data_IF_513960528484
#
_entry.id   IF_513960528484
#
_cell.length_a   1.000
_cell.length_b   1.000
_cell.length_c   1.000
_cell.angle_alpha   90.00
_cell.angle_beta   90.00
_cell.angle_gamma   90.00
#
_symmetry.space_group_name_H-M   'P 1'
#
loop_
_entity.id
_entity.type
_entity.pdbx_description
1 polymer ?
#
# COMPACT_ATOMS: atom_id res chain seq x y z
N UNK A 1 65.36 -16.15 -34.87
CA UNK A 1 65.30 -15.50 -35.70
C UNK A 1 63.66 -14.83 -36.38
N UNK A 2 64.19 -13.54 -36.00
CA UNK A 2 63.49 -12.59 -37.39
C UNK A 2 61.96 -12.06 -36.96
N UNK A 3 61.38 -11.79 -37.11
CA UNK A 3 61.94 -9.92 -36.74
C UNK A 3 60.20 -8.65 -36.63
N UNK A 4 60.90 -8.05 -36.02
CA UNK A 4 60.11 -6.38 -35.50
C UNK A 4 59.13 -6.45 -36.91
N UNK A 5 58.12 -5.34 -36.47
CA UNK A 5 57.75 -4.66 -37.62
C UNK A 5 56.77 -3.79 -36.39
N UNK A 6 56.81 -2.90 -35.98
CA UNK A 6 56.12 -1.35 -35.30
C UNK A 6 55.82 -0.68 -36.56
N UNK A 7 54.54 -0.02 -36.55
CA UNK A 7 54.27 0.70 -37.48
C UNK A 7 52.88 2.05 -36.86
N UNK A 8 53.64 3.13 -36.36
CA UNK A 8 53.20 4.52 -35.84
C UNK A 8 52.41 5.16 -37.20
N UNK A 9 51.28 5.72 -36.79
CA UNK A 9 51.10 6.85 -37.82
C UNK A 9 49.95 7.58 -36.80
N UNK A 10 50.22 8.66 -36.31
CA UNK A 10 49.76 10.09 -36.92
C UNK A 10 48.80 10.62 -36.61
N UNK A 11 48.44 11.59 -35.61
CA UNK A 11 48.18 12.69 -35.49
C UNK A 11 46.86 13.35 -36.93
N UNK A 12 45.60 13.36 -36.10
CA UNK A 12 44.48 14.59 -36.60
C UNK A 12 43.77 15.19 -35.74
N UNK A 13 44.43 16.46 -35.14
CA UNK A 13 43.23 16.76 -34.34
C UNK A 13 42.66 17.78 -35.64
N UNK A 14 41.50 17.80 -35.46
CA UNK A 14 40.47 18.99 -36.26
C UNK A 14 39.32 19.53 -34.86
N UNK A 15 40.17 21.25 -34.81
CA UNK A 15 39.62 22.23 -33.94
C UNK A 15 38.69 22.73 -34.49
N UNK A 16 37.23 22.36 -34.39
CA UNK A 16 36.02 23.11 -34.63
C UNK A 16 35.43 24.05 -33.58
N UNK A 17 35.83 25.55 -33.66
CA UNK A 17 35.21 26.30 -32.99
C UNK A 17 33.74 26.55 -33.67
N UNK A 18 32.90 26.42 -32.49
CA UNK A 18 32.07 26.79 -32.59
C UNK A 18 31.41 28.56 -31.49
N UNK A 19 30.54 29.67 -32.32
CA UNK A 19 30.60 30.74 -32.35
C UNK A 19 29.87 30.96 -31.40
N UNK A 20 30.17 31.92 -30.40
CA UNK A 20 29.11 32.63 -29.38
C UNK A 20 28.20 33.68 -29.78
N UNK A 21 26.99 33.41 -29.91
CA UNK A 21 25.83 34.32 -30.10
C UNK A 21 26.12 35.48 -29.08
N UNK A 22 26.52 36.46 -29.38
CA UNK A 22 26.41 38.08 -28.83
C UNK A 22 25.29 38.54 -28.13
N UNK A 23 24.57 38.93 -27.00
CA UNK A 23 24.18 39.41 -25.71
C UNK A 23 23.79 40.71 -27.16
N UNK A 24 22.30 41.27 -27.59
CA UNK A 24 22.37 42.35 -27.80
C UNK A 24 20.99 43.37 -26.93
N UNK A 25 21.24 43.83 -25.80
CA UNK A 25 20.75 44.78 -25.20
C UNK A 25 20.04 45.57 -25.71
N UNK A 26 18.81 45.33 -26.08
CA UNK A 26 17.62 47.00 -26.26
C UNK A 26 16.88 47.16 -25.44
N UNK A 27 17.27 48.34 -24.86
CA UNK A 27 16.09 48.89 -23.56
C UNK A 27 14.74 49.60 -24.17
N UNK A 28 13.98 48.83 -23.44
CA UNK A 28 12.29 49.37 -23.44
C UNK A 28 12.36 49.68 -22.22
N UNK A 29 11.81 50.97 -22.18
CA UNK A 29 11.28 51.75 -21.09
C UNK A 29 9.93 51.46 -20.86
N UNK A 30 9.32 51.59 -19.58
CA UNK A 30 8.32 51.86 -19.12
C UNK A 30 6.91 51.25 -19.04
N UNK A 31 6.10 50.33 -18.32
CA UNK A 31 4.80 50.45 -18.24
C UNK A 31 4.68 49.93 -16.95
N UNK A 32 4.37 50.83 -15.58
CA UNK A 32 4.11 50.34 -14.54
C UNK A 32 2.52 50.21 -14.55
N UNK A 33 2.12 49.04 -14.95
CA UNK A 33 0.88 48.99 -14.22
C UNK A 33 0.05 48.41 -13.03
N UNK A 34 0.38 48.92 -11.74
CA UNK A 34 -0.37 48.63 -10.67
C UNK A 34 -1.60 47.59 -10.70
N UNK A 35 -1.55 46.42 -10.67
CA UNK A 35 -2.05 45.51 -10.23
C UNK A 35 -2.28 45.38 -8.47
N UNK A 36 -3.42 45.87 -8.66
CA UNK A 36 -3.87 45.83 -7.04
C UNK A 36 -4.73 44.38 -6.60
N UNK A 37 -3.84 43.73 -5.60
CA UNK A 37 -4.42 42.34 -4.86
C UNK A 37 -5.38 42.80 -4.53
N UNK A 38 -6.00 42.23 -4.98
CA UNK A 38 -7.87 41.40 -4.40
C UNK A 38 -7.91 40.81 -3.44
N UNK A 39 -7.79 40.59 -1.82
CA UNK A 39 -7.49 39.96 -1.07
C UNK A 39 -8.76 38.78 -1.74
N UNK A 40 -9.17 37.50 -1.29
CA UNK A 40 -10.14 36.45 -1.43
C UNK A 40 -10.55 37.23 0.09
N UNK A 41 -12.37 36.70 -0.32
CA UNK A 41 -13.70 36.87 0.76
C UNK A 41 -13.30 36.12 1.35
N UNK A 42 -14.01 36.25 2.97
CA UNK A 42 -12.99 35.33 3.93
C UNK A 42 -14.78 33.80 3.94
N UNK A 43 -14.10 32.81 3.53
CA UNK A 43 -15.11 31.31 3.68
C UNK A 43 -15.83 31.59 4.95
N UNK A 44 -17.30 31.60 4.91
CA UNK A 44 -18.27 31.31 6.09
C UNK A 44 -18.91 30.14 6.01
N UNK A 45 -17.98 29.64 6.94
CA UNK A 45 -18.60 28.43 7.80
C UNK A 45 -19.67 27.86 8.10
N UNK A 46 -20.87 27.84 7.51
CA UNK A 46 -22.21 26.98 8.25
C UNK A 46 -21.86 25.38 7.70
N UNK A 47 -22.02 25.01 8.95
CA UNK A 47 -22.30 24.06 8.75
C UNK A 47 -23.10 24.00 10.37
N UNK A 48 -24.33 23.19 10.11
CA UNK A 48 -25.47 23.07 11.37
C UNK A 48 -24.98 22.39 12.34
N UNK A 49 -24.43 22.11 13.60
CA UNK A 49 -24.64 21.07 14.42
C UNK A 49 -26.11 20.33 14.43
N UNK A 50 -25.93 19.07 13.83
CA UNK A 50 -27.27 17.47 13.95
C UNK A 50 -26.76 17.03 15.36
N UNK A 51 -26.78 17.91 16.82
CA UNK A 51 -26.90 16.56 17.96
C UNK A 51 -27.80 15.53 17.77
N UNK A 52 -27.36 14.28 17.86
CA UNK A 52 -27.59 13.13 17.73
C UNK A 52 -27.91 12.92 19.36
N UNK A 53 -29.25 13.07 19.79
CA UNK A 53 -29.36 12.12 20.67
C UNK A 53 -29.16 10.79 21.13
N UNK A 54 -28.57 10.37 22.23
CA UNK A 54 -28.37 9.04 22.34
C UNK A 54 -29.80 9.05 23.60
N UNK A 55 -30.44 7.79 23.16
CA UNK A 55 -31.81 7.63 23.86
C UNK A 55 -31.28 5.84 24.02
N UNK A 56 -30.82 6.07 25.76
CA UNK A 56 -31.22 4.71 25.88
C UNK A 56 -32.33 4.33 26.56
N UNK A 57 -33.12 3.37 25.78
CA UNK A 57 -33.54 2.68 26.20
C UNK A 57 -33.17 0.58 27.27
N UNK A 58 -33.28 1.21 28.17
CA UNK A 58 -33.13 -0.15 28.92
C UNK A 58 -34.59 -1.12 28.75
N UNK A 59 -34.64 -2.32 28.31
CA UNK A 59 -35.35 -3.06 28.55
C UNK A 59 -34.97 -4.35 29.52
N UNK A 60 -35.40 -4.16 30.54
CA UNK A 60 -34.88 -5.42 31.71
C UNK A 60 -36.31 -6.71 31.49
N UNK A 61 -36.19 -7.28 31.22
CA UNK A 61 -37.23 -8.64 31.40
C UNK A 61 -36.85 -9.95 32.05
N UNK A 62 -36.84 -9.82 33.19
CA UNK A 62 -36.47 -11.08 34.17
C UNK A 62 -37.37 -12.17 33.86
N UNK A 63 -36.86 -13.55 33.24
CA UNK A 63 -37.61 -14.88 33.31
C UNK A 63 -36.86 -16.12 33.55
N UNK A 64 -37.20 -16.01 34.71
CA UNK A 64 -36.95 -17.31 35.55
C UNK A 64 -37.80 -18.79 35.53
N UNK A 65 -36.81 -19.76 35.19
CA UNK A 65 -36.62 -20.76 34.96
C UNK A 65 -36.18 -22.15 35.18
N UNK A 66 -36.73 -22.89 35.90
CA UNK A 66 -37.03 -23.87 37.07
C UNK A 66 -35.96 -24.92 35.88
N UNK A 67 -34.85 -25.27 37.23
CA UNK A 67 -34.14 -26.72 37.15
C UNK A 67 -35.01 -27.63 37.01
N UNK A 68 -34.52 -28.91 36.02
CA UNK A 68 -34.78 -30.38 36.54
C UNK A 68 -33.66 -31.15 36.28
N UNK A 69 -33.01 -32.02 37.27
CA UNK A 69 -32.01 -32.54 37.19
C UNK A 69 -32.66 -33.92 36.82
N UNK A 70 -31.76 -34.65 35.95
CA UNK A 70 -32.22 -35.96 35.61
C UNK A 70 -30.92 -36.80 35.54
N UNK A 71 -30.51 -37.51 36.13
CA UNK A 71 -29.35 -38.39 36.25
C UNK A 71 -29.59 -39.57 35.77
N UNK A 72 -29.06 -40.45 34.85
CA UNK A 72 -28.96 -41.71 34.42
C UNK A 72 -27.81 -42.19 34.14
N UNK A 73 -27.51 -43.43 34.77
CA UNK A 73 -26.62 -43.97 34.89
C UNK A 73 -25.70 -44.70 34.07
N UNK A 74 -24.48 -44.75 34.20
CA UNK A 74 -23.40 -45.78 33.74
C UNK A 74 -23.19 -46.32 32.77
N UNK A 75 -22.50 -46.30 31.32
CA UNK A 75 -22.57 -47.63 30.98
C UNK A 75 -20.89 -47.95 30.41
N UNK A 76 -19.55 -48.55 30.39
CA UNK A 76 -19.02 -48.51 29.94
C UNK A 76 -19.01 -49.34 28.88
N UNK A 77 -18.18 -48.74 27.53
CA UNK A 77 -17.26 -49.51 26.44
C UNK A 77 -16.49 -48.54 26.28
N UNK A 78 -15.22 -49.24 26.11
CA UNK A 78 -13.85 -49.37 25.40
C UNK A 78 -13.87 -49.07 24.02
N UNK A 79 -13.81 -48.08 23.41
CA UNK A 79 -13.44 -47.80 22.18
C UNK A 79 -12.02 -46.82 21.80
N UNK A 80 -10.77 -47.20 21.46
CA UNK A 80 -9.77 -46.74 20.75
C UNK A 80 -9.88 -45.06 19.82
N UNK A 81 -9.23 -44.49 20.52
CA UNK A 81 -8.39 -42.90 20.39
C UNK A 81 -8.49 -42.85 18.88
N UNK A 82 -9.27 -41.96 18.11
CA UNK A 82 -8.24 -41.58 17.13
C UNK A 82 -7.06 -40.71 17.38
N UNK A 83 -6.26 -40.83 16.84
CA UNK A 83 -5.01 -39.54 17.38
C UNK A 83 -5.63 -38.74 16.74
N UNK A 84 -6.00 -37.63 17.31
CA UNK A 84 -6.08 -36.06 16.73
C UNK A 84 -4.62 -35.46 16.32
N UNK A 85 -3.78 -35.95 15.13
CA UNK A 85 -2.86 -35.08 14.87
C UNK A 85 -3.42 -33.65 14.58
N UNK A 86 -2.79 -32.88 16.18
CA UNK A 86 -3.09 -31.42 16.17
C UNK A 86 -2.12 -31.09 14.85
N UNK A 87 -3.08 -30.44 14.20
CA UNK A 87 -2.03 -29.56 12.63
C UNK A 87 -1.72 -28.01 13.81
N UNK A 88 -1.10 -28.26 14.00
CA UNK A 88 -0.12 -26.94 14.70
C UNK A 88 -0.67 -26.04 13.35
N UNK A 89 -1.79 -25.21 13.43
CA UNK A 89 -2.12 -24.24 12.33
C UNK A 89 -0.73 -22.82 12.48
N UNK A 90 -0.22 -22.63 11.52
CA UNK A 90 0.85 -21.99 11.18
C UNK A 90 0.63 -20.60 11.06
N UNK A 91 1.02 -19.38 12.06
CA UNK A 91 0.32 -18.16 11.99
C UNK A 91 0.32 -17.71 10.26
N UNK A 92 -0.77 -17.15 9.55
CA UNK A 92 -0.81 -16.56 8.36
C UNK A 92 0.78 -15.58 8.49
N UNK A 93 0.89 -15.56 7.12
CA UNK A 93 1.62 -14.67 6.69
C UNK A 93 1.00 -13.18 6.09
N UNK A 94 1.83 -11.91 7.06
CA UNK A 94 1.13 -10.90 6.78
C UNK A 94 1.52 -9.60 5.84
N UNK A 95 0.58 -9.63 4.89
CA UNK A 95 1.11 -8.42 3.97
C UNK A 95 0.24 -7.20 4.12
N UNK A 96 1.01 -5.93 4.22
CA UNK A 96 0.68 -4.46 4.12
C UNK A 96 0.98 -3.76 3.11
N UNK A 97 0.27 -3.28 2.07
CA UNK A 97 0.45 -2.20 1.10
C UNK A 97 -0.20 -1.19 1.67
N UNK A 98 1.05 0.08 1.24
CA UNK A 98 0.76 1.38 1.81
C UNK A 98 0.86 2.39 0.79
N UNK A 99 0.20 3.53 0.53
CA UNK A 99 0.32 4.72 -0.51
C UNK A 99 -0.13 5.36 0.41
N UNK A 100 -0.53 7.05 -0.32
CA UNK A 100 -0.64 7.92 0.54
C UNK A 100 -1.50 8.17 1.04
N UNK A 101 -2.98 8.15 0.49
CA UNK A 101 -4.30 8.42 1.44
C UNK A 101 -5.34 7.03 1.32
N UNK A 102 -4.78 5.61 0.97
CA UNK A 102 -5.38 4.23 1.03
C UNK A 102 -6.49 4.56 0.20
N UNK A 103 -6.62 5.12 -0.67
CA UNK A 103 -7.96 5.02 -1.31
C UNK A 103 -8.04 4.76 -2.97
N UNK A 104 -6.75 4.29 -3.27
CA UNK A 104 -6.07 4.15 -4.82
C UNK A 104 -5.29 2.83 -5.02
N UNK A 105 -4.13 3.23 -4.92
CA UNK A 105 -2.89 2.11 -5.13
C UNK A 105 -3.24 1.03 -4.34
N UNK A 106 -2.58 1.09 -2.81
CA UNK A 106 -2.72 0.18 -1.78
C UNK A 106 -4.02 -0.56 -1.73
N UNK A 107 -5.25 0.09 -2.10
CA UNK A 107 -6.54 -0.55 -1.84
C UNK A 107 -6.42 -2.34 -3.17
N UNK A 108 -6.17 -1.07 -4.21
CA UNK A 108 -6.31 -2.18 -5.19
C UNK A 108 -5.07 -3.28 -5.01
N UNK A 109 -3.78 -2.63 -4.60
CA UNK A 109 -3.37 -4.02 -4.50
C UNK A 109 -3.82 -5.33 -3.58
N UNK A 110 -4.49 -5.03 -2.46
CA UNK A 110 -5.11 -5.61 -1.49
C UNK A 110 -5.71 -6.26 -2.13
N UNK A 111 -6.38 -6.00 -2.93
CA UNK A 111 -7.95 -6.58 -4.08
C UNK A 111 -7.07 -7.22 -5.12
N UNK A 112 -6.41 -7.17 -5.62
CA UNK A 112 -5.18 -8.31 -6.79
C UNK A 112 -4.34 -9.36 -5.99
N UNK A 113 -3.87 -8.60 -4.56
CA UNK A 113 -3.12 -9.31 -3.96
C UNK A 113 -4.05 -10.83 -3.33
N UNK A 114 -5.43 -10.50 -2.72
CA UNK A 114 -6.28 -11.14 -2.27
C UNK A 114 -7.32 -12.27 -3.37
N UNK A 115 -7.34 -11.31 -4.27
CA UNK A 115 -8.10 -12.77 -5.74
C UNK A 115 -7.03 -13.21 -6.18
N UNK A 116 -5.39 -13.15 -6.45
CA UNK A 116 -4.77 -13.86 -6.35
C UNK A 116 -4.10 -15.37 -5.57
N UNK A 117 -4.28 -14.92 -4.15
CA UNK A 117 -3.86 -15.94 -3.11
C UNK A 117 -5.01 -17.02 -2.86
N UNK A 118 -6.64 -16.31 -3.26
CA UNK A 118 -7.65 -17.03 -2.94
C UNK A 118 -7.62 -17.89 -4.68
N UNK A 119 -7.45 -17.61 -5.48
CA UNK A 119 -7.16 -18.11 -6.71
C UNK A 119 -6.85 -19.57 -6.76
N UNK A 120 -5.42 -19.39 -6.26
CA UNK A 120 -4.40 -20.36 -5.42
C UNK A 120 -4.80 -21.30 -4.34
N UNK A 121 -6.07 -21.02 -3.65
CA UNK A 121 -6.38 -21.68 -2.82
C UNK A 121 -5.54 -21.20 -1.65
N UNK A 122 -5.09 -20.52 -0.70
CA UNK A 122 -4.05 -20.01 0.27
C UNK A 122 -4.46 -18.79 1.00
N UNK A 123 -5.84 -18.97 0.98
CA UNK A 123 -6.53 -17.67 1.27
C UNK A 123 -6.51 -17.99 3.27
N UNK A 124 -6.50 -18.88 3.46
CA UNK A 124 -6.05 -19.06 4.84
C UNK A 124 -4.69 -19.01 5.59
N UNK A 125 -3.96 -18.84 4.75
CA UNK A 125 -1.98 -18.66 4.78
C UNK A 125 -1.95 -17.85 4.86
N UNK A 126 -2.77 -16.39 4.51
CA UNK A 126 -2.64 -15.20 4.33
C UNK A 126 -3.49 -14.04 5.18
N UNK A 127 -2.72 -12.82 5.83
CA UNK A 127 -3.42 -12.20 6.55
C UNK A 127 -3.12 -10.44 5.41
N UNK A 128 -4.21 -10.06 4.76
CA UNK A 128 -3.65 -8.89 3.66
C UNK A 128 -4.97 -8.14 4.33
N UNK A 129 -4.06 -6.49 4.25
CA UNK A 129 -4.46 -5.68 4.91
C UNK A 129 -3.77 -4.16 3.56
N UNK A 130 -4.53 -3.15 3.79
CA UNK A 130 -4.07 -1.91 3.47
C UNK A 130 -3.89 -1.18 3.94
N UNK A 131 -3.24 0.17 4.57
CA UNK A 131 -3.04 1.95 4.79
C UNK A 131 -2.66 2.57 3.94
N UNK A 132 -3.12 3.97 4.84
CA UNK A 132 -2.53 5.41 4.32
C UNK A 132 -1.20 5.84 4.94
N UNK A 133 -0.34 6.59 4.32
CA UNK A 133 0.49 7.27 5.42
C UNK A 133 0.12 8.90 5.99
N UNK A 134 -1.48 9.03 5.57
CA UNK A 134 -2.19 10.17 5.95
C UNK A 134 -3.67 9.36 6.33
N UNK A 135 -3.94 10.34 7.28
CA UNK A 135 -5.35 9.72 7.70
C UNK A 135 -6.61 10.74 7.00
N UNK A 136 -6.41 11.48 5.76
CA UNK A 136 -7.23 12.24 5.63
C UNK A 136 -8.78 11.66 4.98
N UNK A 137 -8.49 10.46 4.30
CA UNK A 137 -9.40 9.48 4.12
C UNK A 137 -9.93 8.61 4.99
N UNK A 138 -9.72 8.57 6.37
CA UNK A 138 -9.91 7.57 6.88
C UNK A 138 -11.42 7.26 7.27
N UNK A 139 -11.92 6.11 7.12
CA UNK A 139 -13.27 5.78 7.22
C UNK A 139 -13.79 5.55 5.73
N UNK A 140 -13.54 6.19 4.92
CA UNK A 140 -13.64 6.33 3.50
C UNK A 140 -13.66 5.02 2.44
N UNK A 141 -14.47 4.66 1.75
CA UNK A 141 -14.30 3.45 0.65
C UNK A 141 -13.24 4.16 -0.47
N UNK A 142 -12.88 3.37 -0.91
CA UNK A 142 -11.65 3.20 -1.99
C UNK A 142 -12.53 4.41 -3.27
N UNK A 143 -11.53 5.27 -3.78
CA UNK A 143 -11.69 6.04 -5.09
C UNK A 143 -12.71 5.14 -6.04
N UNK A 144 -14.17 5.51 -6.64
CA UNK A 144 -14.83 4.92 -7.13
C UNK A 144 -14.31 4.64 -8.81
N UNK A 145 -12.98 4.92 -9.29
CA UNK A 145 -12.86 5.18 -10.70
C UNK A 145 -11.57 4.05 -10.42
N UNK A 146 -10.70 3.61 -9.05
CA UNK A 146 -10.08 2.70 -9.11
C UNK A 146 -10.92 1.54 -8.41
N UNK A 147 -11.73 1.42 -7.96
CA UNK A 147 -13.21 0.58 -7.84
C UNK A 147 -13.65 -0.04 -9.12
N UNK A 148 -13.71 0.88 -10.13
CA UNK A 148 -14.54 0.49 -11.78
C UNK A 148 -13.68 -0.09 -12.30
N UNK A 149 -12.22 0.77 -12.36
CA UNK A 149 -11.33 -0.12 -12.94
C UNK A 149 -10.86 -1.55 -12.71
N UNK A 150 -10.88 -1.79 -11.23
CA UNK A 150 -10.25 -2.97 -10.89
C UNK A 150 -11.44 -4.22 -11.09
N UNK A 151 -12.99 -4.08 -10.89
CA UNK A 151 -13.94 -4.31 -11.31
C UNK A 151 -13.86 -5.04 -12.63
N UNK A 152 -13.52 -3.77 -13.70
CA UNK A 152 -13.55 -4.82 -14.74
C UNK A 152 -12.62 -5.99 -15.40
N UNK A 153 -11.28 -5.74 -14.41
CA UNK A 153 -10.42 -7.19 -14.11
C UNK A 153 -11.22 -8.12 -13.18
N UNK A 154 -12.09 -8.41 -12.87
CA UNK A 154 -12.63 -9.30 -11.72
C UNK A 154 -12.34 -8.83 -10.65
N UNK A 155 -11.26 -8.19 -10.30
CA UNK A 155 -11.26 -7.96 -9.02
C UNK A 155 -11.70 -6.98 -8.21
N UNK A 156 -12.09 -7.02 -6.90
CA UNK A 156 -13.10 -6.49 -6.17
C UNK A 156 -12.55 -5.86 -4.85
N UNK A 157 -12.85 -4.26 -4.67
CA UNK A 157 -11.77 -4.06 -3.49
C UNK A 157 -13.26 -3.13 -2.54
N UNK A 158 -13.01 -3.60 -1.74
CA UNK A 158 -14.03 -4.05 -0.01
C UNK A 158 -13.46 -3.23 0.94
N UNK A 159 -11.97 -2.96 1.03
CA UNK A 159 -11.20 -2.31 2.24
C UNK A 159 -11.94 -0.76 2.25
N UNK A 160 -11.47 -0.42 3.17
CA UNK A 160 -11.98 0.73 3.71
C UNK A 160 -10.78 1.63 4.29
N UNK A 161 -10.44 2.71 3.91
CA UNK A 161 -9.25 3.63 4.35
C UNK A 161 -8.88 3.84 5.56
N UNK A 162 -7.53 3.56 5.91
CA UNK A 162 -7.30 3.48 7.30
C UNK A 162 -5.75 4.34 7.47
N UNK A 163 -5.02 5.09 8.24
CA UNK A 163 -3.58 5.57 8.92
C UNK A 163 -2.89 4.41 8.72
N UNK A 164 -1.27 3.93 8.70
CA UNK A 164 -0.46 3.61 8.93
C UNK A 164 -0.36 3.61 10.64
N UNK A 165 -0.06 2.71 11.26
CA UNK A 165 -0.39 2.60 12.69
C UNK A 165 1.38 1.28 13.34
N UNK A 166 1.67 2.06 14.73
CA UNK A 166 2.39 1.58 15.20
C UNK A 166 2.07 0.01 15.37
N UNK A 167 0.81 -0.50 15.46
CA UNK A 167 1.15 -2.09 15.61
C UNK A 167 1.24 -3.13 14.14
N UNK A 168 1.22 -2.02 13.00
CA UNK A 168 1.42 -2.68 11.61
C UNK A 168 2.82 -2.83 11.39
N UNK A 169 3.90 -2.33 12.04
CA UNK A 169 5.05 -2.51 12.30
C UNK A 169 5.24 -3.71 13.42
N UNK A 170 4.41 -4.67 14.16
CA UNK A 170 4.79 -5.88 14.99
C UNK A 170 3.98 -6.81 14.23
N UNK A 171 2.89 -6.29 13.25
CA UNK A 171 1.55 -7.80 13.06
C UNK A 171 2.01 -8.09 11.94
N UNK A 172 2.71 -6.92 10.79
CA UNK A 172 2.64 -7.25 10.07
C UNK A 172 4.72 -8.21 9.34
N UNK A 173 4.34 -9.01 8.41
CA UNK A 173 5.80 -9.70 8.29
C UNK A 173 6.21 -8.60 7.28
N UNK A 174 5.81 -8.03 6.13
CA UNK A 174 6.62 -7.29 5.14
C UNK A 174 5.10 -6.26 4.48
N UNK A 175 5.69 -5.45 4.67
CA UNK A 175 5.19 -3.45 4.61
C UNK A 175 5.36 -3.12 3.10
N UNK A 176 4.77 -3.05 1.99
CA UNK A 176 4.63 -2.67 1.08
C UNK A 176 4.51 -0.92 0.37
N UNK A 177 5.63 -0.12 -0.07
CA UNK A 177 4.88 0.69 -0.49
C UNK A 177 4.95 0.97 -1.79
N UNK A 178 3.92 2.46 -1.89
CA UNK A 178 4.06 1.90 -3.43
C UNK A 178 4.81 2.92 -4.37
N UNK A 179 5.23 4.01 -3.54
CA UNK A 179 6.44 4.85 -4.15
C UNK A 179 7.82 4.76 -3.39
N UNK A 180 8.65 6.13 -3.53
CA UNK A 180 9.61 6.30 -2.67
C UNK A 180 9.44 6.94 -1.35
N UNK A 181 8.45 7.90 -2.14
CA UNK A 181 7.83 9.14 -0.95
C UNK A 181 7.05 7.97 0.17
N UNK A 182 6.10 7.64 -0.24
CA UNK A 182 5.33 6.74 0.60
C UNK A 182 6.46 5.41 1.67
N UNK A 183 7.40 5.26 0.76
CA UNK A 183 8.54 4.71 1.54
C UNK A 183 9.07 5.19 3.27
N UNK A 184 9.73 6.52 2.54
CA UNK A 184 10.33 7.41 3.17
C UNK A 184 9.12 8.34 4.40
N UNK A 185 7.66 8.46 3.98
CA UNK A 185 6.59 8.37 5.15
C UNK A 185 6.80 7.66 5.93
N UNK A 186 6.24 6.25 5.97
CA UNK A 186 6.94 5.33 6.47
C UNK A 186 7.69 4.79 7.50
N UNK A 187 9.24 5.23 6.98
CA UNK A 187 10.16 5.37 7.94
C UNK A 187 10.56 6.25 8.87
N UNK A 188 9.90 7.52 8.19
CA UNK A 188 9.48 8.60 9.64
C UNK A 188 8.65 8.34 10.35
N UNK A 189 7.50 8.04 9.99
CA UNK A 189 6.77 7.76 11.11
C UNK A 189 6.92 6.65 12.10
N UNK A 190 7.88 5.16 11.53
CA UNK A 190 8.46 4.54 12.24
C UNK A 190 9.44 5.12 13.56
N UNK A 191 10.43 6.34 12.78
CA UNK A 191 11.70 6.89 13.57
C UNK A 191 10.82 7.38 14.94
N UNK A 192 9.60 8.06 14.39
CA UNK A 192 9.03 9.04 15.04
C UNK A 192 7.92 7.95 16.51
N UNK A 193 7.54 6.95 16.01
CA UNK A 193 6.55 5.91 17.13
C UNK A 193 7.97 4.94 18.02
N UNK A 194 9.31 4.88 17.33
CA UNK A 194 10.10 4.15 17.85
C UNK A 194 10.38 4.58 19.43
N UNK A 195 10.03 6.09 19.51
CA UNK A 195 10.87 6.24 20.58
C UNK A 195 9.41 6.42 21.96
N UNK A 196 8.47 6.29 21.62
CA UNK A 196 6.86 6.24 22.42
C UNK A 196 6.56 4.72 22.68
N UNK A 197 6.60 3.89 22.11
CA UNK A 197 6.05 2.66 21.69
C UNK A 197 7.31 1.58 21.17
N UNK A 198 7.29 0.29 21.94
CA UNK A 198 8.07 -0.98 21.75
C UNK A 198 7.81 -1.21 20.44
N UNK A 199 8.50 -0.77 19.82
CA UNK A 199 8.48 -1.46 18.25
C UNK A 199 10.30 -2.32 17.90
N UNK A 200 10.02 -3.71 16.85
CA UNK A 200 11.18 -4.40 17.00
C UNK A 200 12.35 -3.46 15.58
N UNK A 201 13.38 -3.65 16.69
CA UNK A 201 14.75 -2.58 16.25
C UNK A 201 14.73 -2.93 14.42
N UNK A 202 14.53 -4.40 14.22
CA UNK A 202 14.26 -4.33 12.57
C UNK A 202 13.36 -4.64 11.84
N UNK A 203 11.91 -3.33 12.36
CA UNK A 203 10.70 -3.83 11.61
C UNK A 203 11.22 -2.83 10.19
N UNK A 204 12.01 -2.11 10.11
CA UNK A 204 12.43 -1.42 9.14
C UNK A 204 12.39 -2.06 8.18
N UNK A 205 13.36 -3.11 8.09
CA UNK A 205 13.94 -3.72 6.76
C UNK A 205 12.40 -4.67 6.39
N UNK A 206 11.68 -4.72 6.63
CA UNK A 206 9.88 -5.25 6.71
C UNK A 206 9.48 -4.11 5.51
N UNK A 207 10.51 -3.03 5.15
CA UNK A 207 9.56 -2.01 4.50
C UNK A 207 10.25 -2.28 2.69
N UNK A 208 9.84 -2.24 1.72
CA UNK A 208 9.92 -2.75 0.44
C UNK A 208 8.78 -1.84 -0.47
N UNK A 209 9.80 -1.50 -1.68
CA UNK A 209 8.72 -0.89 -2.75
C UNK A 209 7.91 -2.42 -3.41
N UNK A 210 6.87 -1.87 -4.14
CA UNK A 210 6.06 -2.80 -4.53
C UNK A 210 6.82 -3.43 -5.56
N UNK A 211 7.39 -2.73 -6.54
CA UNK A 211 7.81 -2.55 -7.57
C UNK A 211 9.31 -3.19 -7.72
N UNK A 212 9.06 -3.34 -6.90
CA UNK A 212 10.80 -4.49 -6.49
C UNK A 212 10.71 -5.88 -6.91
N UNK A 213 9.08 -6.08 -7.02
CA UNK A 213 8.50 -7.66 -7.11
C UNK A 213 8.01 -8.01 -8.81
N UNK A 214 8.17 -6.57 -9.73
CA UNK A 214 8.13 -6.40 -10.46
C UNK A 214 9.01 -7.49 -11.57
N UNK A 215 8.15 -8.16 -12.55
CA UNK A 215 9.21 -8.93 -13.50
C UNK A 215 9.25 -8.27 -15.23
N UNK A 216 8.34 -8.30 -15.27
CA UNK A 216 6.73 -8.07 -16.47
C UNK A 216 7.58 -6.48 -16.92
N UNK A 217 7.56 -5.41 -15.83
CA UNK A 217 7.44 -3.98 -16.11
C UNK A 217 8.64 -3.48 -15.42
N UNK A 218 9.51 -2.82 -16.29
CA UNK A 218 10.71 -2.16 -15.83
C UNK A 218 10.58 -0.95 -14.47
N UNK A 219 9.34 -0.44 -14.36
CA UNK A 219 9.10 0.65 -13.66
C UNK A 219 9.25 0.53 -12.31
N UNK A 220 10.30 1.32 -11.33
CA UNK A 220 10.40 1.30 -10.06
C UNK A 220 9.57 1.90 -8.42
N UNK A 221 8.26 2.19 -9.26
CA UNK A 221 7.30 2.91 -8.47
C UNK A 221 5.93 2.95 -8.94
N UNK A 222 5.01 2.34 -8.29
CA UNK A 222 3.22 2.39 -8.72
C UNK A 222 3.08 3.91 -9.08
N UNK A 223 2.89 4.50 -10.29
CA UNK A 223 2.95 6.18 -10.26
C UNK A 223 1.47 6.55 -9.62
N UNK A 224 0.83 7.27 -9.08
CA UNK A 224 -0.41 7.54 -8.33
C UNK A 224 -1.29 8.10 -9.89
N UNK A 225 -2.36 7.82 -9.65
CA UNK A 225 -3.96 7.64 -10.55
C UNK A 225 -4.24 8.94 -10.93
N UNK A 226 -4.14 9.64 -9.52
CA UNK A 226 -5.40 10.85 -9.28
C UNK A 226 -5.61 11.95 -10.26
N UNK A 227 -4.63 11.87 -11.18
CA UNK A 227 -4.44 13.14 -12.22
C UNK A 227 -4.23 12.01 -13.61
N UNK A 228 -4.16 10.68 -13.44
CA UNK A 228 -3.67 10.29 -14.80
C UNK A 228 -5.13 10.03 -15.93
N UNK A 229 -6.07 10.69 -15.66
CA UNK A 229 -6.89 9.97 -16.49
C UNK A 229 -7.20 8.14 -16.06
N UNK A 230 -8.32 7.88 -16.86
CA UNK A 230 -8.32 6.20 -17.06
C UNK A 230 -7.50 5.45 -17.13
N UNK A 231 -7.00 5.63 -18.12
CA UNK A 231 -5.46 4.83 -18.38
C UNK A 231 -4.41 5.14 -16.95
N UNK A 232 -4.27 5.74 -16.28
CA UNK A 232 -3.54 5.76 -14.71
C UNK A 232 -4.05 4.67 -14.04
N UNK A 233 -4.94 4.66 -14.11
CA UNK A 233 -5.75 3.28 -13.57
C UNK A 233 -5.58 2.25 -13.78
N UNK A 234 -5.61 1.61 -15.07
CA UNK A 234 -5.41 0.59 -15.87
C UNK A 234 -3.95 0.39 -15.69
N UNK A 235 -2.77 1.34 -16.15
CA UNK A 235 -1.59 1.17 -15.63
C UNK A 235 -0.95 0.74 -14.22
N UNK A 236 -1.66 1.36 -13.53
CA UNK A 236 -1.50 0.88 -11.51
C UNK A 236 -1.76 -0.55 -11.90
N UNK A 237 -2.81 -0.96 -12.20
CA UNK A 237 -3.30 -2.51 -11.93
C UNK A 237 -2.56 -3.41 -12.62
N UNK A 238 -2.06 -3.12 -14.13
CA UNK A 238 -0.80 -3.57 -14.42
C UNK A 238 0.33 -3.94 -13.93
N UNK A 239 0.72 -3.08 -13.03
CA UNK A 239 1.95 -3.08 -12.52
C UNK A 239 2.04 -3.99 -11.15
N UNK A 240 0.27 -3.72 -10.29
CA UNK A 240 0.20 -4.46 -9.27
C UNK A 240 0.19 -6.19 -9.46
N UNK A 241 -0.62 -6.53 -10.54
CA UNK A 241 -0.79 -7.64 -11.41
C UNK A 241 0.48 -8.57 -10.66
N UNK A 242 1.26 -7.59 -12.03
CA UNK A 242 2.49 -8.31 -11.90
C UNK A 242 3.29 -8.52 -10.62
N UNK A 243 3.64 -7.11 -9.98
CA UNK A 243 3.90 -7.32 -8.68
C UNK A 243 3.43 -8.19 -7.67
N UNK A 244 2.10 -9.08 -7.50
CA UNK A 244 1.44 -9.43 -6.17
C UNK A 244 2.11 -11.04 -6.98
N UNK A 245 1.50 -11.43 -8.32
CA UNK A 245 1.94 -12.42 -8.77
C UNK A 245 3.55 -13.14 -8.27
N UNK A 246 4.64 -12.09 -8.29
CA UNK A 246 5.83 -12.41 -8.38
C UNK A 246 6.43 -12.55 -6.47
N UNK A 247 5.67 -11.21 -6.05
CA UNK A 247 5.60 -11.51 -4.22
C UNK A 247 5.31 -12.82 -4.02
N UNK A 248 3.85 -13.09 -4.03
CA UNK A 248 3.72 -14.74 -3.55
C UNK A 248 4.27 -15.29 -4.23
N UNK A 249 5.04 -15.43 -5.25
CA UNK A 249 5.65 -16.81 -5.12
C UNK A 249 7.28 -16.40 -4.55
N UNK A 250 7.48 -15.41 -4.60
CA UNK A 250 9.00 -15.35 -3.66
C UNK A 250 8.81 -15.84 -2.00
N UNK A 251 7.24 -15.42 -1.87
CA UNK A 251 6.90 -15.87 -0.34
C UNK A 251 6.95 -17.39 -0.20
N UNK A 252 6.34 -17.69 -0.98
CA UNK A 252 5.93 -19.38 -0.80
C UNK A 252 7.42 -20.17 -1.52
N UNK A 253 8.37 -19.36 -2.15
CA UNK A 253 9.84 -19.81 -2.01
C UNK A 253 10.47 -19.93 -0.94
N UNK A 254 10.03 -19.09 -0.31
CA UNK A 254 11.38 -18.80 0.65
C UNK A 254 10.81 -19.82 2.26
N UNK A 255 9.27 -20.40 2.09
CA UNK A 255 8.59 -21.37 3.00
C UNK A 255 8.74 -22.56 2.81
N UNK A 256 9.98 -22.57 1.85
CA UNK A 256 10.27 -23.93 1.49
C UNK A 256 11.58 -24.49 1.83
#
# INVERSE_FOLDING_TARGET
MVTTSATTLYNSATNTRFPNPSLNLQSCHNATKSLSLKSPPPLINKHPFLQYSHHHQKKSTSGAISFRSSVINASSSSSSSPSLAASTKTKPFSVLFVCLGNICRSPAAEGVFTDIVKTRGLDSEFKIDSAGTIDYHEGNPADPRMRAASKRRGVEITSISRPIRPSDFRDFDIILAMDKQNREDIMEAFNRWKFREPLPDDAHKKVKLMCSFCKKHDETEVPDPYYGGPQGFEKVLDLLEDACESLLDNILADKK
#
